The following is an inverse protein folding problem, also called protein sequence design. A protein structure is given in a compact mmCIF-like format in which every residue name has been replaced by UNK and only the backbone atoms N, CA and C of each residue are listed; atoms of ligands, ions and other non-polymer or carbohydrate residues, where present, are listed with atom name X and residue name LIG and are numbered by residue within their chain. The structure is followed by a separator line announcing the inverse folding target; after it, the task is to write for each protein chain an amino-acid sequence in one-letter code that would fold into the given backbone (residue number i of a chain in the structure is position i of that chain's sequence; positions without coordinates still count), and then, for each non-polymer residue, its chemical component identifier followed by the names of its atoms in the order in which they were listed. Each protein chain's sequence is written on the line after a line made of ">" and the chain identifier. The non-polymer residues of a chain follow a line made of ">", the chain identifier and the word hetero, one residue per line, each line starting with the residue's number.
data_IF_961532318042
#
_entry.id   IF_961532318042
#
_cell.length_a   1.000
_cell.length_b   1.000
_cell.length_c   1.000
_cell.angle_alpha   90.00
_cell.angle_beta   90.00
_cell.angle_gamma   90.00
#
_symmetry.space_group_name_H-M   'P 1'
#
loop_
_entity.id
_entity.type
_entity.pdbx_description
1 polymer ?
#
# COMPACT_ATOMS: atom_id res chain seq x y z
N UNK A 1 -18.90 -7.37 32.14
CA UNK A 1 -18.34 -5.71 32.64
C UNK A 1 -18.54 -5.22 30.62
N UNK A 2 -18.99 -4.93 29.77
CA UNK A 2 -18.44 -4.15 28.72
C UNK A 2 -17.20 -2.98 28.95
N UNK A 3 -15.87 -3.66 27.56
CA UNK A 3 -15.39 -2.30 27.99
C UNK A 3 -15.56 -1.09 27.55
N UNK A 4 -15.43 -0.18 28.19
CA UNK A 4 -15.73 1.31 27.86
C UNK A 4 -14.85 1.29 26.65
N UNK A 5 -16.06 1.80 25.58
CA UNK A 5 -15.69 2.60 23.98
C UNK A 5 -14.69 3.50 24.80
N UNK A 6 -13.40 3.17 23.98
CA UNK A 6 -12.40 4.40 24.06
C UNK A 6 -12.63 5.34 22.77
N UNK A 7 -13.07 6.77 23.18
CA UNK A 7 -13.31 7.52 21.93
C UNK A 7 -12.25 7.31 20.81
N UNK A 8 -12.57 7.09 19.70
CA UNK A 8 -11.87 7.37 17.95
C UNK A 8 -12.01 8.60 18.15
N UNK A 9 -10.88 8.91 17.01
CA UNK A 9 -10.32 10.38 16.72
C UNK A 9 -9.67 11.10 17.60
N UNK A 10 -9.46 12.16 17.26
CA UNK A 10 -8.65 13.01 17.69
C UNK A 10 -9.23 13.80 19.36
N UNK A 11 -10.94 13.09 19.72
CA UNK A 11 -10.84 13.29 21.17
C UNK A 11 -9.99 12.86 22.22
N UNK A 12 -9.54 12.92 23.33
CA UNK A 12 -9.31 12.43 24.44
C UNK A 12 -7.83 11.58 23.68
N UNK A 13 -7.12 12.31 22.97
CA UNK A 13 -5.71 11.46 23.00
C UNK A 13 -4.97 11.37 24.23
N UNK A 14 -4.05 10.10 24.52
CA UNK A 14 -2.87 10.00 25.61
C UNK A 14 -1.96 10.53 24.99
N UNK A 15 -2.01 11.42 23.83
CA UNK A 15 -0.50 11.98 23.08
C UNK A 15 -1.20 13.50 22.45
N UNK A 16 0.30 13.89 22.43
CA UNK A 16 0.32 15.68 21.57
C UNK A 16 0.15 14.95 20.10
N UNK A 17 -0.35 15.80 18.92
CA UNK A 17 0.02 16.03 17.67
C UNK A 17 1.44 16.41 17.43
N UNK A 18 2.63 16.76 17.54
CA UNK A 18 3.91 16.26 17.19
C UNK A 18 4.01 15.46 17.54
N UNK A 19 3.70 14.51 18.32
CA UNK A 19 4.32 12.86 19.24
C UNK A 19 3.82 12.33 17.75
N UNK A 20 2.74 12.73 17.64
CA UNK A 20 2.07 11.50 16.34
C UNK A 20 2.64 12.07 15.01
N UNK A 21 2.59 12.87 14.78
CA UNK A 21 3.46 13.52 13.21
C UNK A 21 5.00 13.20 13.10
N UNK A 22 5.90 13.38 14.37
CA UNK A 22 7.39 12.48 14.66
C UNK A 22 6.97 10.84 14.34
N UNK A 23 6.32 10.59 15.39
CA UNK A 23 6.46 8.64 14.43
C UNK A 23 6.17 8.58 12.96
N UNK A 24 4.85 9.58 12.55
CA UNK A 24 4.59 9.45 10.89
C UNK A 24 5.91 9.38 10.36
N UNK A 25 6.51 10.70 10.62
CA UNK A 25 7.87 11.16 9.60
C UNK A 25 8.85 10.12 10.19
N UNK A 26 8.74 9.07 11.15
CA UNK A 26 10.21 8.37 11.34
C UNK A 26 9.89 6.99 10.61
N UNK A 27 8.48 6.55 10.73
CA UNK A 27 8.03 5.72 9.26
C UNK A 27 8.27 5.72 8.55
N UNK A 28 7.81 6.80 7.99
CA UNK A 28 8.10 7.40 6.17
C UNK A 28 9.30 7.50 6.09
N UNK A 29 10.56 7.98 6.30
CA UNK A 29 12.03 7.64 6.44
C UNK A 29 12.54 6.09 6.07
N UNK A 30 11.70 5.42 7.15
CA UNK A 30 12.23 4.10 7.32
C UNK A 30 11.79 3.09 6.24
N UNK A 31 10.56 3.05 5.83
CA UNK A 31 9.39 3.29 4.42
C UNK A 31 10.15 3.35 3.27
N UNK A 32 11.02 4.97 3.37
CA UNK A 32 12.00 5.75 2.33
C UNK A 32 13.21 5.11 1.68
N UNK A 33 13.78 4.51 2.77
CA UNK A 33 15.24 4.08 3.33
C UNK A 33 15.52 2.64 2.56
N UNK A 34 14.28 1.55 3.00
CA UNK A 34 13.92 0.47 2.59
C UNK A 34 13.92 0.23 0.56
N UNK A 35 12.90 1.23 -0.21
CA UNK A 35 12.08 1.09 -1.71
C UNK A 35 13.44 2.04 -2.01
N UNK A 36 14.68 2.73 -1.31
CA UNK A 36 14.98 3.19 -2.03
C UNK A 36 16.81 3.04 -2.36
N UNK A 37 16.79 1.50 -1.44
CA UNK A 37 17.76 0.89 -1.70
C UNK A 37 18.16 0.83 -3.38
N UNK A 38 19.39 0.30 -3.64
CA UNK A 38 19.51 -0.30 -5.59
C UNK A 38 19.21 -1.51 -5.59
N UNK A 39 19.30 -2.05 -4.79
CA UNK A 39 18.54 -3.62 -4.99
C UNK A 39 16.91 -3.46 -4.96
N UNK A 40 16.13 -2.85 -4.35
CA UNK A 40 15.02 -2.47 -4.44
C UNK A 40 14.57 -1.40 -5.48
N UNK A 41 15.47 -0.63 -6.36
CA UNK A 41 15.30 -0.17 -7.72
C UNK A 41 15.41 -0.92 -8.59
N UNK A 42 16.59 -1.77 -8.64
CA UNK A 42 16.40 -2.70 -9.83
C UNK A 42 14.65 -4.01 -9.70
N UNK A 43 14.62 -4.31 -8.45
CA UNK A 43 13.21 -4.89 -8.62
C UNK A 43 12.40 -4.22 -9.25
N UNK A 44 12.49 -3.08 -8.83
CA UNK A 44 11.36 -1.94 -9.64
C UNK A 44 11.51 -1.86 -10.99
N UNK A 45 12.81 -1.94 -11.65
CA UNK A 45 12.80 -2.23 -12.96
C UNK A 45 12.25 -3.62 -13.66
N UNK A 46 12.62 -4.24 -13.19
CA UNK A 46 12.48 -5.70 -13.90
C UNK A 46 10.85 -5.96 -13.41
N UNK A 47 10.05 -5.16 -12.37
CA UNK A 47 8.60 -5.60 -12.51
C UNK A 47 8.37 -4.31 -13.34
N UNK A 48 9.06 -3.48 -13.90
CA UNK A 48 8.48 -1.96 -14.94
C UNK A 48 8.44 -2.43 -15.96
N UNK A 49 9.53 -3.17 -16.94
CA UNK A 49 9.95 -3.87 -17.67
C UNK A 49 8.40 -5.29 -17.96
N UNK A 50 8.13 -5.55 -17.20
CA UNK A 50 7.02 -6.21 -17.59
C UNK A 50 5.81 -5.75 -17.93
N UNK A 51 4.84 -6.80 -19.01
CA UNK A 51 3.71 -5.96 -19.56
C UNK A 51 2.59 -5.86 -18.20
N UNK A 52 1.99 -4.87 -18.43
CA UNK A 52 0.83 -4.29 -17.01
C UNK A 52 0.25 -6.22 -16.35
N UNK A 53 -0.17 -6.66 -17.45
CA UNK A 53 -1.14 -8.07 -17.15
C UNK A 53 0.06 -9.20 -16.10
N UNK A 54 1.09 -9.02 -16.61
CA UNK A 54 2.04 -10.12 -15.40
C UNK A 54 2.59 -9.38 -14.32
N UNK A 55 2.36 -7.95 -14.05
CA UNK A 55 2.64 -7.47 -13.05
C UNK A 55 2.52 -7.90 -11.78
N UNK A 56 0.80 -8.32 -11.66
CA UNK A 56 0.10 -8.79 -10.06
C UNK A 56 1.15 -10.36 -9.92
N UNK A 57 1.11 -10.98 -11.00
CA UNK A 57 1.64 -12.04 -10.45
C UNK A 57 3.31 -11.94 -10.34
N UNK A 58 4.05 -11.24 -10.75
CA UNK A 58 5.25 -10.53 -10.20
C UNK A 58 5.19 -10.70 -8.64
N UNK A 59 4.71 -9.83 -8.23
CA UNK A 59 4.32 -9.13 -7.13
C UNK A 59 3.84 -10.34 -6.01
N UNK A 60 2.55 -11.46 -6.47
CA UNK A 60 2.40 -12.54 -5.62
C UNK A 60 3.55 -13.48 -5.21
N UNK A 61 4.46 -13.65 -6.22
CA UNK A 61 5.26 -14.69 -6.52
C UNK A 61 6.94 -14.11 -6.00
N UNK A 62 7.09 -12.85 -5.93
CA UNK A 62 8.06 -12.19 -6.03
C UNK A 62 8.35 -11.56 -4.16
N UNK A 63 7.67 -10.23 -4.65
CA UNK A 63 7.30 -9.05 -3.56
C UNK A 63 6.70 -9.60 -2.10
N UNK A 64 5.87 -10.60 -2.40
CA UNK A 64 5.40 -10.91 -1.22
C UNK A 64 6.12 -12.32 -0.30
N UNK A 65 7.06 -12.65 -0.94
CA UNK A 65 7.99 -14.06 -0.64
C UNK A 65 9.18 -13.02 0.03
N UNK A 66 9.71 -13.70 1.01
CA UNK A 66 10.83 -13.21 2.01
C UNK A 66 11.88 -14.19 0.85
N UNK A 67 11.55 -15.15 0.82
CA UNK A 67 12.92 -16.19 0.12
C UNK A 67 13.45 -15.45 -1.30
N UNK A 68 12.10 -15.28 -2.12
CA UNK A 68 12.50 -14.69 -3.54
C UNK A 68 12.94 -13.52 -3.24
N UNK A 69 12.75 -12.38 -2.32
CA UNK A 69 13.54 -11.03 -1.86
C UNK A 69 14.79 -11.25 -1.63
N UNK A 70 15.38 -12.19 -0.64
CA UNK A 70 16.35 -12.38 -0.10
C UNK A 70 17.25 -13.03 -1.11
N UNK A 71 17.02 -13.55 -2.42
CA UNK A 71 17.31 -14.18 -3.41
C UNK A 71 18.30 -12.88 -4.34
N UNK A 72 17.48 -11.77 -4.46
CA UNK A 72 17.74 -10.52 -5.01
C UNK A 72 18.24 -9.70 -4.03
N UNK A 73 19.04 -10.21 -3.27
CA UNK A 73 20.19 -9.04 -1.76
C UNK A 73 19.15 -8.21 -1.40
N UNK A 74 17.63 -8.45 -1.00
CA UNK A 74 16.54 -7.56 -0.49
C UNK A 74 16.49 -8.27 0.73
N UNK A 75 16.29 -8.04 1.83
CA UNK A 75 15.90 -8.09 3.27
C UNK A 75 15.02 -6.88 3.68
N UNK A 76 13.82 -7.84 3.68
CA UNK A 76 12.94 -6.92 4.16
C UNK A 76 13.16 -6.61 5.47
N UNK A 77 12.76 -5.09 6.50
CA UNK A 77 12.83 -5.08 7.59
C UNK A 77 11.63 -5.42 8.08
N UNK A 78 11.71 -6.05 9.63
CA UNK A 78 10.70 -6.74 10.62
C UNK A 78 9.45 -5.54 10.41
N UNK A 79 9.73 -4.03 10.30
CA UNK A 79 8.39 -3.53 10.89
C UNK A 79 7.45 -2.78 9.46
N UNK A 80 8.52 -3.67 8.63
CA UNK A 80 7.90 -3.22 7.01
C UNK A 80 6.93 -4.49 6.38
N UNK A 81 5.93 -4.25 6.18
CA UNK A 81 5.02 -5.26 5.43
C UNK A 81 4.79 -4.56 4.22
N UNK A 82 4.92 -5.51 3.14
CA UNK A 82 4.86 -5.65 1.58
C UNK A 82 3.02 -6.31 1.51
N UNK A 83 1.94 -5.64 0.70
CA UNK A 83 0.75 -6.25 0.90
C UNK A 83 0.49 -5.74 -0.74
N UNK A 84 -0.63 -6.77 -1.33
CA UNK A 84 -1.30 -5.94 -2.27
C UNK A 84 -1.95 -5.40 -1.70
N UNK A 85 -2.69 -4.27 -2.81
CA UNK A 85 -3.69 -3.60 -1.95
C UNK A 85 -4.78 -2.95 -3.41
N UNK A 86 -5.82 -2.76 -2.85
CA UNK A 86 -7.18 -1.94 -3.67
C UNK A 86 -7.71 -0.78 -3.41
N UNK A 87 -7.87 0.11 -4.05
CA UNK A 87 -8.58 1.06 -3.48
C UNK A 87 -9.98 1.10 -3.86
N UNK A 88 -10.90 2.51 -2.93
CA UNK A 88 -11.97 2.61 -3.74
C UNK A 88 -12.43 3.13 -5.34
N UNK A 89 -11.08 3.99 -5.22
CA UNK A 89 -11.16 5.31 -6.66
C UNK A 89 -10.52 4.52 -7.00
N UNK A 90 -10.40 2.86 -7.34
CA UNK A 90 -10.45 2.04 -8.62
C UNK A 90 -9.16 2.20 -9.27
N UNK A 91 -7.57 3.26 -9.03
CA UNK A 91 -6.60 3.09 -9.25
C UNK A 91 -6.05 1.84 -9.18
N UNK A 92 -5.08 1.67 -10.49
CA UNK A 92 -4.83 -0.07 -10.58
C UNK A 92 -3.26 -0.47 -9.56
N UNK A 93 -3.85 -0.41 -8.14
CA UNK A 93 -2.56 -0.44 -7.66
C UNK A 93 -2.26 -1.64 -7.56
N UNK A 94 -0.82 -2.04 -7.58
CA UNK A 94 -0.58 -3.09 -7.34
C UNK A 94 -0.23 -3.67 -6.29
N UNK A 95 0.69 -2.84 -5.26
CA UNK A 95 0.82 -3.10 -3.92
C UNK A 95 1.29 -1.82 -3.28
N UNK A 96 1.35 -1.99 -1.96
CA UNK A 96 2.04 -0.95 -0.71
C UNK A 96 2.96 -1.86 -0.17
N UNK A 97 3.73 -1.14 0.71
CA UNK A 97 4.80 -0.99 1.45
C UNK A 97 4.50 -0.27 2.56
N UNK A 98 3.94 -0.99 3.39
CA UNK A 98 3.46 -0.14 4.46
C UNK A 98 4.46 -0.20 6.31
N UNK A 99 4.02 0.72 7.24
CA UNK A 99 5.14 0.43 8.43
C UNK A 99 3.53 0.83 9.73
N UNK A 100 3.20 -0.18 10.36
CA UNK A 100 2.11 0.22 11.50
C UNK A 100 2.90 0.96 12.32
N UNK A 101 2.22 2.36 12.87
CA UNK A 101 2.63 3.10 13.84
C UNK A 101 2.72 2.18 15.09
N UNK A 102 3.12 2.81 15.87
CA UNK A 102 2.94 2.30 17.68
C UNK A 102 1.78 2.04 17.93
N UNK A 103 1.93 1.43 18.90
CA UNK A 103 0.43 0.96 19.56
C UNK A 103 -0.29 2.14 19.94
N UNK A 104 0.13 3.04 20.90
CA UNK A 104 -0.67 4.16 21.42
C UNK A 104 -0.59 5.11 20.57
N UNK A 105 -0.72 5.29 18.84
CA UNK A 105 -1.19 6.07 17.88
C UNK A 105 -2.40 5.65 17.16
N UNK A 106 -2.39 4.46 17.32
CA UNK A 106 -3.33 3.12 16.63
C UNK A 106 -4.77 3.54 16.64
N UNK A 107 -5.33 4.34 17.68
CA UNK A 107 -6.61 5.09 18.00
C UNK A 107 -7.11 5.46 17.10
N UNK A 108 -6.08 6.49 15.94
CA UNK A 108 -6.39 7.94 15.16
C UNK A 108 -5.85 6.84 14.07
N UNK A 109 -4.38 6.85 13.81
CA UNK A 109 -3.87 6.72 12.77
C UNK A 109 -3.05 5.22 13.06
N UNK A 110 -3.27 4.09 12.18
CA UNK A 110 -2.85 2.77 12.67
C UNK A 110 -1.65 2.58 11.45
N UNK A 111 -1.60 2.93 10.28
CA UNK A 111 -0.70 2.60 9.76
C UNK A 111 -0.11 3.92 8.71
N UNK A 112 1.10 4.49 8.03
CA UNK A 112 1.59 4.55 7.24
C UNK A 112 2.26 3.89 5.42
N UNK A 113 1.91 4.15 4.66
CA UNK A 113 1.96 3.23 3.77
C UNK A 113 2.55 3.88 2.14
N UNK A 114 3.66 3.96 1.19
CA UNK A 114 3.75 3.60 0.00
C UNK A 114 3.07 3.30 -1.24
N UNK A 115 2.05 3.20 -1.93
CA UNK A 115 1.70 2.99 -2.60
C UNK A 115 2.45 3.07 -4.16
N UNK A 116 1.96 1.57 -4.77
CA UNK A 116 3.21 1.10 -5.82
C UNK A 116 2.01 0.43 -7.03
N UNK A 117 0.94 1.95 -7.87
CA UNK A 117 -0.06 1.80 -9.13
C UNK A 117 0.96 1.13 -10.28
N UNK A 118 0.28 0.31 -10.87
CA UNK A 118 0.33 0.24 -12.51
C UNK A 118 0.70 1.51 -13.32
N UNK A 119 1.02 1.44 -14.35
CA UNK A 119 1.41 2.90 -15.29
C UNK A 119 0.21 3.13 -15.64
N UNK A 120 -0.75 4.15 -15.17
CA UNK A 120 -1.55 4.36 -15.71
C UNK A 120 -1.76 5.70 -16.39
N UNK A 121 -3.26 6.68 -17.14
CA UNK A 121 -2.96 8.50 -17.38
C UNK A 121 -3.94 8.42 -16.36
N UNK A 122 -3.27 9.22 -15.62
CA UNK A 122 -4.22 10.29 -14.75
C UNK A 122 -5.15 10.50 -14.76
N UNK A 123 -5.36 11.33 -15.93
CA UNK A 123 -6.57 11.89 -16.43
C UNK A 123 -7.71 10.78 -17.18
N UNK A 124 -7.27 9.68 -17.31
CA UNK A 124 -8.20 8.80 -17.20
C UNK A 124 -9.20 7.97 -16.06
N UNK A 125 -8.44 7.94 -15.10
CA UNK A 125 -8.79 8.04 -13.58
C UNK A 125 -10.00 8.96 -13.55
N UNK A 126 -11.33 8.28 -13.63
CA UNK A 126 -12.51 9.63 -13.26
C UNK A 126 -12.23 9.28 -12.00
N UNK A 127 -12.64 10.68 -11.07
CA UNK A 127 -12.53 11.20 -9.88
C UNK A 127 -13.77 11.62 -9.30
N UNK A 128 -14.57 11.31 -9.70
CA UNK A 128 -15.88 11.46 -9.86
C UNK A 128 -16.02 11.91 -8.11
N UNK A 129 -16.97 13.05 -7.43
CA UNK A 129 -16.98 13.82 -6.19
C UNK A 129 -17.80 12.46 -5.50
N UNK A 130 -18.99 11.96 -6.18
CA UNK A 130 -20.17 11.14 -5.57
C UNK A 130 -19.56 9.57 -5.57
N UNK A 131 -18.06 9.32 -5.91
CA UNK A 131 -17.88 7.94 -6.75
C UNK A 131 -16.60 8.05 -5.81
N UNK A 132 -15.76 8.86 -5.13
CA UNK A 132 -14.22 8.63 -4.50
C UNK A 132 -15.02 7.81 -3.43
N UNK A 133 -15.42 7.04 -2.60
CA UNK A 133 -15.62 6.06 -1.50
C UNK A 133 -16.85 4.89 -2.02
N UNK A 134 -15.90 4.25 -3.11
CA UNK A 134 -16.51 2.80 -3.28
C UNK A 134 -15.91 1.86 -2.75
N UNK A 135 -16.57 0.57 -2.10
CA UNK A 135 -16.03 -0.26 -1.71
C UNK A 135 -14.85 -0.62 -2.50
N UNK A 136 -13.84 -1.10 -2.23
CA UNK A 136 -12.58 -1.44 -3.09
C UNK A 136 -13.03 -2.66 -3.81
N UNK A 137 -12.53 -3.34 -4.97
CA UNK A 137 -12.57 -4.17 -5.91
C UNK A 137 -11.92 -5.53 -5.13
N UNK A 138 -12.30 -6.57 -4.65
CA UNK A 138 -11.65 -7.52 -3.83
C UNK A 138 -10.32 -7.62 -5.03
N UNK A 139 -8.96 -7.99 -4.01
CA UNK A 139 -7.64 -7.69 -4.72
C UNK A 139 -7.82 -8.87 -6.00
N UNK A 140 -8.48 -10.02 -5.84
CA UNK A 140 -8.29 -11.16 -6.85
C UNK A 140 -8.99 -10.84 -8.25
N UNK A 141 -10.46 -9.87 -8.17
CA UNK A 141 -10.41 -9.33 -8.98
C UNK A 141 -10.26 -8.43 -9.68
N UNK A 142 -9.67 -7.14 -8.49
CA UNK A 142 -8.75 -6.14 -9.79
C UNK A 142 -7.55 -6.93 -10.19
N UNK A 143 -6.82 -7.96 -9.91
CA UNK A 143 -5.38 -8.47 -10.34
C UNK A 143 -6.32 -9.57 -11.78
N UNK A 144 -7.52 -10.03 -11.22
CA UNK A 144 -8.07 -10.77 -12.87
C UNK A 144 -8.02 -9.63 -13.96
N UNK A 145 -9.01 -8.62 -13.59
CA UNK A 145 -9.38 -7.26 -14.91
C UNK A 145 -7.85 -6.74 -15.14
N UNK A 146 -6.82 -6.61 -14.36
CA UNK A 146 -5.01 -6.21 -14.90
C UNK A 146 -4.61 -6.98 -15.73
N UNK A 147 -4.75 -8.39 -15.22
CA UNK A 147 -4.82 -9.32 -16.10
C UNK A 147 -4.74 -9.43 -17.36
N UNK A 148 -6.65 -9.13 -17.25
CA UNK A 148 -7.35 -8.96 -19.03
C UNK A 148 -7.12 -7.70 -19.80
N UNK A 149 -6.20 -6.74 -19.59
CA UNK A 149 -6.02 -5.27 -19.90
C UNK A 149 -7.57 -4.31 -19.68
N UNK A 150 -8.21 -4.54 -18.66
CA UNK A 150 -9.50 -4.38 -18.94
C UNK A 150 -9.90 -3.10 -17.61
N UNK A 151 -10.32 -1.96 -18.51
CA UNK A 151 -10.28 -0.38 -17.14
C UNK A 151 -11.04 -1.04 -15.77
N UNK A 152 -10.35 -0.76 -14.84
CA UNK A 152 -11.09 -0.68 -13.49
C UNK A 152 -12.17 -0.52 -13.00
N UNK A 153 -12.18 1.53 -13.83
CA UNK A 153 -13.26 2.06 -13.51
C UNK A 153 -14.73 1.44 -13.95
N UNK A 154 -14.33 0.40 -14.95
CA UNK A 154 -16.14 0.34 -15.42
C UNK A 154 -16.41 -1.11 -14.87
N UNK A 155 -15.87 -1.54 -13.88
CA UNK A 155 -16.23 -2.85 -12.84
C UNK A 155 -17.07 -2.45 -11.45
N UNK A 156 -18.24 -3.10 -12.28
CA UNK A 156 -18.86 -3.09 -10.72
C UNK A 156 -18.74 -2.73 -9.21
#
# INVERSE_FOLDING_TARGET
>A
MQPAKKPHGYQGLSYERPALQAAMRNAYNSLIDFITTDAFKTLMDDLGALHPSHRPKFVFDVLLSDDALAARGIKRPKHILIQRSAFGDRRPTIFVVKRFLPEEFSNVWQNVNITFDNQFIDSTVKRDLDISWRKPLPISDQAAAMARGDALEHLA
#
